data_IF_115851094505
#
_entry.id   IF_115851094505
#
_cell.length_a   1.000
_cell.length_b   1.000
_cell.length_c   1.000
_cell.angle_alpha   90.00
_cell.angle_beta   90.00
_cell.angle_gamma   90.00
#
_symmetry.space_group_name_H-M   'P 1'
#
loop_
_entity.id
_entity.type
_entity.pdbx_description
1 polymer ?
#
# COMPACT_ATOMS: atom_id res chain seq x y z
N UNK A 1 1.55 -22.08 -2.24
CA UNK A 1 2.66 -21.17 -0.87
C UNK A 1 2.93 -20.02 -1.74
N UNK A 2 2.85 -19.61 -2.67
CA UNK A 2 3.12 -18.54 -3.20
C UNK A 2 1.49 -17.44 -3.59
N UNK A 3 0.64 -18.37 -3.67
CA UNK A 3 -0.43 -17.20 -3.39
C UNK A 3 -0.90 -17.16 -2.11
N UNK A 4 -0.72 -17.47 -0.98
CA UNK A 4 -1.26 -16.88 0.61
C UNK A 4 -0.38 -15.85 0.51
N UNK A 5 0.94 -15.36 0.25
CA UNK A 5 1.42 -14.61 0.35
C UNK A 5 1.27 -13.31 -0.44
N UNK A 6 0.50 -13.64 -1.36
CA UNK A 6 -0.36 -12.47 -2.23
C UNK A 6 -1.36 -11.55 -1.72
N UNK A 7 -2.56 -12.65 -1.40
CA UNK A 7 -3.79 -12.62 -0.58
C UNK A 7 -3.78 -11.75 0.58
N UNK A 8 -2.34 -12.26 1.91
CA UNK A 8 -1.86 -11.80 2.79
C UNK A 8 -1.44 -10.21 2.45
N UNK A 9 -0.82 -9.72 1.61
CA UNK A 9 -0.56 -8.45 1.00
C UNK A 9 -1.75 -7.70 0.84
N UNK A 10 -2.03 -8.36 -0.49
CA UNK A 10 -3.90 -7.67 -0.63
C UNK A 10 -4.29 -7.25 0.20
N UNK A 11 -5.37 -7.68 1.18
CA UNK A 11 -6.10 -7.58 2.87
C UNK A 11 -4.92 -6.46 3.37
N UNK A 12 -3.64 -6.57 3.64
CA UNK A 12 -3.16 -5.69 4.24
C UNK A 12 -3.08 -4.40 3.22
N UNK A 13 -2.72 -4.42 2.16
CA UNK A 13 -3.35 -3.20 1.39
C UNK A 13 -4.62 -2.52 1.38
N UNK A 14 -5.68 -3.31 1.50
CA UNK A 14 -6.76 -2.54 1.57
C UNK A 14 -6.99 -2.06 2.86
N UNK A 15 -6.36 -2.66 4.04
CA UNK A 15 -6.75 -2.50 5.61
C UNK A 15 -5.77 -0.87 5.41
N UNK A 16 -4.69 -0.88 4.64
CA UNK A 16 -4.05 0.46 4.68
C UNK A 16 -4.84 1.60 3.64
N UNK A 17 -5.61 1.48 3.38
CA UNK A 17 -6.77 1.92 2.13
C UNK A 17 -8.11 2.43 2.82
N UNK A 18 -8.33 1.98 3.76
CA UNK A 18 -9.56 2.03 4.82
C UNK A 18 -8.50 3.14 6.04
N UNK A 19 -7.72 2.68 6.47
CA UNK A 19 -7.03 3.64 7.99
C UNK A 19 -6.24 5.20 6.85
N UNK A 20 -5.76 5.16 5.58
CA UNK A 20 -5.07 6.56 5.85
C UNK A 20 -5.49 7.42 4.71
N UNK A 21 -6.95 7.26 4.88
CA UNK A 21 -8.15 8.54 4.04
C UNK A 21 -7.36 9.39 2.96
N UNK A 22 -7.30 8.83 1.96
CA UNK A 22 -6.76 9.13 1.03
C UNK A 22 -8.09 10.31 0.09
N UNK A 23 -7.74 10.90 -0.55
CA UNK A 23 -8.93 11.60 -1.68
C UNK A 23 -8.90 10.85 -2.47
N UNK A 24 -9.99 10.52 -3.51
CA UNK A 24 -10.15 10.05 -4.38
C UNK A 24 -9.14 9.68 -5.35
N UNK A 25 -8.48 10.89 -6.05
CA UNK A 25 -7.16 10.69 -6.57
C UNK A 25 -6.81 9.97 -6.19
N UNK A 26 -6.09 10.21 -5.04
CA UNK A 26 -4.53 9.33 -4.34
C UNK A 26 -4.99 7.92 -4.09
N UNK A 27 -6.38 7.58 -4.10
CA UNK A 27 -6.66 6.22 -3.62
C UNK A 27 -6.76 5.74 -5.07
N UNK A 28 -7.27 6.45 -6.49
CA UNK A 28 -7.19 5.66 -7.33
C UNK A 28 -6.09 5.64 -7.98
N UNK A 29 -4.75 6.49 -7.61
CA UNK A 29 -2.93 6.33 -8.29
C UNK A 29 -3.00 4.80 -6.84
N UNK A 30 -2.85 4.44 -6.02
CA UNK A 30 -2.72 3.72 -4.81
C UNK A 30 -3.22 2.16 -5.44
N UNK A 31 -4.54 2.31 -6.02
CA UNK A 31 -5.47 0.96 -6.60
C UNK A 31 -4.22 0.91 -7.65
N UNK A 32 -4.04 1.60 -8.52
CA UNK A 32 -3.94 0.96 -10.08
C UNK A 32 -2.05 0.79 -9.41
N UNK A 33 -1.40 1.70 -8.55
CA UNK A 33 0.00 1.09 -8.06
C UNK A 33 0.49 0.05 -7.38
N UNK A 34 -0.77 -0.49 -6.97
CA UNK A 34 -0.56 -2.01 -6.30
C UNK A 34 -1.20 -2.98 -6.24
N UNK A 35 -2.71 -2.40 -7.55
CA UNK A 35 -3.09 -3.71 -8.60
C UNK A 35 -4.12 -4.04 -7.71
N UNK A 36 -4.78 -3.13 -6.53
CA UNK A 36 -5.52 -3.33 -5.70
C UNK A 36 -7.35 -3.33 -6.31
N UNK A 37 -7.92 -4.52 -6.66
CA UNK A 37 -8.98 -4.70 -7.03
C UNK A 37 -8.94 -4.62 -8.95
N UNK A 38 -7.98 -4.09 -9.54
CA UNK A 38 -7.40 -3.89 -10.63
C UNK A 38 -6.17 -4.22 -11.03
N UNK A 39 -5.84 -4.48 -12.15
CA UNK A 39 -4.25 -4.86 -12.86
C UNK A 39 -3.04 -3.59 -12.18
N UNK A 40 -2.10 -4.08 -11.65
CA UNK A 40 -1.16 -3.13 -11.40
C UNK A 40 -0.66 -2.48 -12.79
N UNK A 41 -0.55 -1.47 -12.17
CA UNK A 41 0.25 -0.63 -13.65
C UNK A 41 1.45 0.59 -13.11
N UNK A 42 2.39 0.13 -14.06
CA UNK A 42 3.83 1.22 -14.07
C UNK A 42 3.51 2.80 -13.55
N UNK A 43 3.93 3.12 -13.25
CA UNK A 43 4.11 4.60 -13.12
C UNK A 43 3.86 5.51 -14.54
N UNK A 44 4.02 5.17 -15.45
CA UNK A 44 4.12 5.45 -17.37
C UNK A 44 2.72 5.36 -17.43
N UNK A 45 2.55 3.93 -17.17
CA UNK A 45 0.96 3.66 -17.42
C UNK A 45 -0.22 4.64 -16.59
N UNK A 46 0.28 4.90 -15.60
CA UNK A 46 -0.50 5.25 -14.49
C UNK A 46 -0.72 7.08 -15.22
N UNK A 47 0.42 7.32 -15.70
CA UNK A 47 0.44 8.97 -15.66
C UNK A 47 -0.40 9.32 -17.19
N UNK A 48 -0.50 7.85 -17.96
CA UNK A 48 -1.10 8.51 -19.01
C UNK A 48 -2.53 8.29 -18.80
N UNK A 49 -3.38 7.38 -18.19
CA UNK A 49 -4.56 7.00 -17.52
C UNK A 49 -4.89 8.11 -16.78
N UNK A 50 -4.39 8.56 -15.88
CA UNK A 50 -4.65 9.83 -14.94
C UNK A 50 -4.94 10.59 -15.70
N UNK A 51 -3.82 11.30 -16.88
CA UNK A 51 -3.86 12.69 -17.42
C UNK A 51 -3.07 13.22 -16.18
N UNK A 52 -2.18 12.75 -15.57
CA UNK A 52 -0.92 13.72 -14.28
C UNK A 52 0.07 13.48 -15.12
N UNK A 53 0.81 14.88 -15.11
CA UNK A 53 2.17 14.92 -15.52
C UNK A 53 2.89 14.01 -14.59
N UNK A 54 4.13 13.15 -15.09
CA UNK A 54 5.27 12.17 -14.61
C UNK A 54 5.53 12.82 -13.07
N UNK A 55 6.38 13.99 -13.56
CA UNK A 55 6.76 15.04 -12.29
C UNK A 55 5.84 14.78 -10.81
N UNK A 56 4.38 15.06 -11.34
CA UNK A 56 3.53 15.72 -10.09
C UNK A 56 3.19 13.58 -9.85
N UNK A 57 2.88 12.97 -10.70
CA UNK A 57 2.87 11.37 -10.17
C UNK A 57 3.92 10.94 -9.09
N UNK A 58 5.15 10.91 -9.46
CA UNK A 58 6.09 10.47 -8.58
C UNK A 58 5.88 11.27 -7.23
N UNK A 59 5.68 12.55 -7.12
CA UNK A 59 5.54 13.04 -5.96
C UNK A 59 4.70 12.20 -5.31
N UNK A 60 3.40 12.61 -5.82
CA UNK A 60 2.26 11.63 -5.29
C UNK A 60 2.66 9.92 -4.97
N UNK A 61 3.32 9.52 -5.49
CA UNK A 61 3.45 8.43 -5.39
C UNK A 61 4.58 7.45 -4.02
N UNK A 62 5.30 9.21 -3.65
CA UNK A 62 6.41 9.22 -2.48
C UNK A 62 5.71 9.63 -1.50
N UNK A 63 4.40 9.90 -1.58
CA UNK A 63 3.81 10.36 -0.43
C UNK A 63 2.77 9.02 -0.10
N UNK A 64 2.28 8.77 -1.54
CA UNK A 64 1.74 7.41 -0.32
C UNK A 64 2.45 6.36 -0.30
N UNK A 65 3.82 6.24 -0.91
CA UNK A 65 4.38 5.19 -0.79
C UNK A 65 4.93 5.47 0.80
N UNK A 66 5.39 6.38 0.92
CA UNK A 66 5.67 6.83 2.67
C UNK A 66 4.41 6.69 3.60
N UNK A 67 3.16 6.69 3.44
CA UNK A 67 1.83 6.66 4.09
C UNK A 67 1.45 5.58 4.34
N UNK A 68 1.60 4.58 3.18
CA UNK A 68 1.78 2.96 2.93
C UNK A 68 3.07 2.57 4.39
N UNK A 69 4.28 2.98 4.23
CA UNK A 69 5.26 2.53 5.06
C UNK A 69 4.64 2.62 6.05
N UNK A 70 4.55 3.69 6.80
CA UNK A 70 4.30 4.27 8.13
C UNK A 70 2.91 3.64 8.64
N UNK A 71 1.90 3.40 7.93
CA UNK A 71 0.74 2.17 8.73
C UNK A 71 1.11 1.01 8.51
N UNK A 72 2.06 0.60 8.04
CA UNK A 72 2.14 -0.93 7.84
C UNK A 72 3.16 -1.34 9.10
N UNK A 73 3.91 -0.29 9.05
CA UNK A 73 4.91 0.26 10.61
C UNK A 73 4.12 -0.09 11.60
N UNK A 74 2.82 1.26 11.96
CA UNK A 74 2.19 1.08 12.63
C UNK A 74 1.65 -0.48 13.17
N UNK A 75 1.31 -1.24 11.94
CA UNK A 75 0.37 -1.72 11.84
C UNK A 75 1.60 -3.29 12.24
N UNK A 76 2.46 -2.74 12.42
CA UNK A 76 4.03 -4.21 12.74
C UNK A 76 3.86 -5.48 13.12
N UNK A 77 3.53 -6.36 12.30
CA UNK A 77 3.86 -7.82 12.43
C UNK A 77 5.00 -7.95 12.30
N UNK A 78 6.16 -6.88 13.03
CA UNK A 78 7.40 -6.99 13.80
C UNK A 78 7.24 -6.66 15.04
N UNK A 79 6.10 -6.98 15.80
CA UNK A 79 5.73 -6.67 17.36
C UNK A 79 5.55 -8.07 17.77
N UNK A 80 4.77 -9.02 16.63
CA UNK A 80 4.72 -10.30 17.25
C UNK A 80 5.83 -10.91 18.28
N UNK A 81 7.13 -10.92 17.24
CA UNK A 81 8.29 -11.39 18.09
C UNK A 81 8.06 -11.17 19.52
N UNK A 82 7.88 -10.09 19.59
CA UNK A 82 7.94 -9.75 21.41
C UNK A 82 7.07 -10.14 22.40
N UNK A 83 5.51 -10.70 21.65
CA UNK A 83 4.61 -10.75 23.09
C UNK A 83 5.18 -12.31 22.69
N UNK A 84 5.86 -13.29 22.43
CA UNK A 84 5.76 -14.33 22.65
C UNK A 84 6.66 -14.87 23.36
N UNK A 85 7.79 -14.01 23.39
CA UNK A 85 8.57 -13.98 24.61
C UNK A 85 8.38 -13.71 25.94
N UNK A 86 7.36 -12.59 25.90
CA UNK A 86 6.88 -12.42 27.41
C UNK A 86 6.23 -13.62 28.06
N UNK A 87 5.62 -14.08 27.33
CA UNK A 87 4.73 -15.18 28.03
C UNK A 87 5.30 -16.78 28.29
N UNK A 88 7.03 -16.75 28.09
CA UNK A 88 7.89 -17.52 28.53
C UNK A 88 8.91 -17.50 29.63
N UNK A 89 8.32 -16.44 30.34
CA UNK A 89 9.04 -16.05 31.95
C UNK A 89 8.11 -16.53 32.67
#
# INVERSE_FOLDING_TARGET
MQLYLIELVDENLKRVLDEAVFDEKTESIFKLRYGIDCLRLDPKAISKEMKIPMKKLKLELTKIDNRVFNILKKYDLFEEEKLLQAETE
#
